data_IF_635681337503
#
_entry.id   IF_635681337503
#
_cell.length_a   1.000
_cell.length_b   1.000
_cell.length_c   1.000
_cell.angle_alpha   90.00
_cell.angle_beta   90.00
_cell.angle_gamma   90.00
#
_symmetry.space_group_name_H-M   'P 1'
#
loop_
_entity.id
_entity.type
_entity.pdbx_description
1 polymer ?
#
# COMPACT_ATOMS: atom_id res chain seq x y z
N UNK A 1 36.76 -17.60 -23.86
CA UNK A 1 36.96 -16.84 -22.40
C UNK A 1 36.49 -15.56 -22.20
N UNK A 2 35.08 -15.00 -21.91
CA UNK A 2 34.92 -13.60 -21.61
C UNK A 2 33.99 -13.76 -20.96
N UNK A 3 33.97 -12.44 -19.68
CA UNK A 3 33.85 -12.63 -18.40
C UNK A 3 32.37 -12.54 -17.66
N UNK A 4 31.88 -13.47 -17.00
CA UNK A 4 30.75 -13.23 -15.99
C UNK A 4 30.72 -12.21 -15.34
N UNK A 5 29.75 -11.08 -16.10
CA UNK A 5 29.26 -9.53 -15.69
C UNK A 5 28.68 -9.70 -13.78
N UNK A 6 29.42 -10.07 -12.82
CA UNK A 6 29.07 -10.41 -11.33
C UNK A 6 27.65 -9.41 -11.03
N UNK A 7 26.94 -10.27 -10.97
CA UNK A 7 26.29 -10.00 -9.95
C UNK A 7 26.51 -9.50 -8.11
N UNK A 8 27.54 -8.54 -7.95
CA UNK A 8 28.00 -8.52 -6.98
C UNK A 8 27.40 -7.25 -5.92
N UNK A 9 26.32 -7.71 -5.31
CA UNK A 9 26.43 -6.96 -3.64
C UNK A 9 27.08 -5.42 -3.83
N UNK A 10 25.98 -4.75 -3.96
CA UNK A 10 26.37 -3.03 -3.48
C UNK A 10 26.05 -3.43 -1.74
N UNK A 11 27.00 -3.86 -0.85
CA UNK A 11 27.45 -4.31 0.38
C UNK A 11 27.01 -3.25 1.10
N UNK A 12 25.15 -2.10 1.77
CA UNK A 12 25.13 -0.79 2.01
C UNK A 12 25.52 -1.72 3.57
N UNK A 13 27.19 -0.96 3.70
CA UNK A 13 27.32 -1.30 5.21
C UNK A 13 26.92 0.30 5.79
N UNK A 14 25.71 -0.48 7.03
CA UNK A 14 25.46 0.99 7.50
C UNK A 14 25.60 0.42 9.29
N UNK A 15 26.64 0.90 9.42
CA UNK A 15 27.16 0.66 11.02
C UNK A 15 25.79 1.01 12.00
N UNK A 16 25.90 0.44 13.25
CA UNK A 16 25.38 0.55 14.52
C UNK A 16 24.32 2.27 14.51
N UNK A 17 23.53 2.08 14.66
CA UNK A 17 22.03 2.56 15.36
C UNK A 17 21.16 1.56 16.16
N UNK A 18 21.11 1.06 17.28
CA UNK A 18 20.23 0.57 17.72
C UNK A 18 18.97 0.84 18.08
N UNK A 19 18.40 1.21 16.95
CA UNK A 19 16.92 0.84 16.36
C UNK A 19 16.67 -0.27 15.46
N UNK A 20 15.30 -0.95 15.66
CA UNK A 20 14.92 -1.42 15.21
C UNK A 20 14.28 -1.08 13.59
N UNK A 21 15.64 -1.73 12.96
CA UNK A 21 15.37 -1.69 11.07
C UNK A 21 13.51 -1.85 11.51
N UNK A 22 12.42 -1.16 11.22
CA UNK A 22 11.35 -1.00 11.13
C UNK A 22 11.00 -0.71 9.62
N UNK A 23 11.38 -2.21 8.51
CA UNK A 23 11.40 -2.00 7.22
C UNK A 23 9.92 -1.26 6.96
N UNK A 24 10.28 0.29 6.56
CA UNK A 24 8.98 1.20 6.40
C UNK A 24 8.08 0.62 5.35
N UNK A 25 8.42 -0.56 4.36
CA UNK A 25 7.17 -1.54 3.66
C UNK A 25 6.86 -2.67 4.40
N UNK A 26 7.10 -2.89 5.70
CA UNK A 26 6.61 -4.06 6.17
C UNK A 26 5.13 -3.76 6.42
N UNK A 27 4.44 -2.74 6.60
CA UNK A 27 3.17 -1.78 6.55
C UNK A 27 2.28 -2.05 5.42
N UNK A 28 3.16 -1.69 4.39
CA UNK A 28 2.72 -1.49 2.77
C UNK A 28 2.57 -3.17 2.67
N UNK A 29 2.85 -4.16 2.79
CA UNK A 29 2.77 -5.58 2.27
C UNK A 29 1.29 -6.15 2.35
N UNK A 30 1.21 -5.78 4.15
CA UNK A 30 -0.77 -6.08 4.68
C UNK A 30 -1.17 -4.97 4.02
N UNK A 31 -0.81 -3.94 4.23
CA UNK A 31 -1.98 -3.10 3.77
C UNK A 31 -2.39 -3.44 2.43
N UNK A 32 -1.31 -3.62 1.56
CA UNK A 32 -1.49 -3.94 -0.38
C UNK A 32 -2.27 -5.09 -0.14
N UNK A 33 -1.95 -6.44 0.50
CA UNK A 33 -3.10 -7.70 0.75
C UNK A 33 -4.77 -7.21 1.00
N UNK A 34 -4.47 -6.54 1.85
CA UNK A 34 -6.22 -5.90 2.83
C UNK A 34 -6.88 -4.67 1.36
N UNK A 35 -6.12 -4.43 0.88
CA UNK A 35 -6.58 -3.37 0.21
C UNK A 35 -6.78 -4.49 -1.35
N UNK A 36 -6.30 -4.95 -1.79
CA UNK A 36 -6.46 -5.84 -2.73
C UNK A 36 -7.93 -6.67 -2.74
N UNK A 37 -8.02 -7.56 -1.62
CA UNK A 37 -9.19 -8.39 -1.09
C UNK A 37 -10.28 -7.02 -1.08
N UNK A 38 -10.17 -6.56 0.26
CA UNK A 38 -11.66 -5.81 -0.25
C UNK A 38 -11.78 -5.00 -1.24
N UNK A 39 -11.04 -4.71 -2.36
CA UNK A 39 -11.53 -4.36 -3.78
C UNK A 39 -12.17 -5.22 -4.46
N UNK A 40 -11.50 -6.06 -4.59
CA UNK A 40 -12.10 -7.74 -5.55
C UNK A 40 -13.20 -7.96 -4.78
N UNK A 41 -13.98 -7.65 -3.40
CA UNK A 41 -14.80 -8.18 -2.48
C UNK A 41 -16.17 -6.98 -2.70
N UNK A 42 -15.63 -5.73 -3.18
CA UNK A 42 -16.41 -4.58 -3.48
C UNK A 42 -16.83 -4.85 -4.78
N UNK A 43 -15.73 -5.05 -5.77
CA UNK A 43 -15.84 -4.92 -7.34
C UNK A 43 -16.74 -6.40 -7.81
N UNK A 44 -16.80 -7.53 -6.81
CA UNK A 44 -17.57 -8.73 -6.79
C UNK A 44 -19.16 -7.97 -6.52
N UNK A 45 -19.41 -7.28 -5.41
CA UNK A 45 -21.25 -7.30 -4.88
C UNK A 45 -20.68 -5.64 -4.64
N UNK A 46 -21.30 -4.94 -6.14
CA UNK A 46 -20.90 -2.80 -5.84
C UNK A 46 -22.42 -2.61 -5.12
N UNK A 47 -23.49 -3.51 -5.00
CA UNK A 47 -24.56 -2.83 -4.28
C UNK A 47 -24.14 -3.13 -2.69
N UNK A 48 -23.12 -3.41 -2.10
CA UNK A 48 -23.36 -3.79 -0.28
C UNK A 48 -22.01 -2.64 0.16
N UNK A 49 -23.05 -1.92 0.28
CA UNK A 49 -22.64 -0.83 1.80
C UNK A 49 -21.23 -1.08 2.63
N UNK A 50 -21.52 -2.88 3.34
CA UNK A 50 -20.21 -3.01 3.96
C UNK A 50 -18.99 -3.31 3.45
N UNK A 51 -19.16 -3.77 2.08
CA UNK A 51 -17.81 -4.43 1.31
C UNK A 51 -17.22 -2.50 0.84
N UNK A 52 -18.07 -1.67 0.33
CA UNK A 52 -17.69 -0.20 -0.26
C UNK A 52 -16.94 0.14 0.78
N UNK A 53 -17.80 0.36 2.31
CA UNK A 53 -16.65 0.86 3.66
C UNK A 53 -15.70 0.11 3.80
N UNK A 54 -15.55 -1.36 3.70
CA UNK A 54 -14.04 -2.03 3.86
C UNK A 54 -12.82 -1.73 3.02
N UNK A 55 -13.72 -1.15 1.43
CA UNK A 55 -13.00 -0.99 0.61
C UNK A 55 -12.45 0.76 0.47
N UNK A 56 -12.92 1.84 1.12
CA UNK A 56 -12.84 3.17 1.58
C UNK A 56 -11.23 2.90 2.77
N UNK A 57 -11.90 2.00 3.75
CA UNK A 57 -11.23 1.97 4.93
C UNK A 57 -9.76 1.61 4.66
N UNK A 58 -9.48 0.15 3.94
CA UNK A 58 -8.46 -0.21 3.55
C UNK A 58 -7.63 0.19 2.52
N UNK A 59 -8.19 1.62 1.30
CA UNK A 59 -7.47 1.89 0.31
C UNK A 59 -7.16 3.09 0.95
N UNK A 60 -7.46 3.76 2.05
CA UNK A 60 -6.93 5.17 2.95
C UNK A 60 -5.62 4.12 4.03
N UNK A 61 -5.19 3.53 4.47
CA UNK A 61 -4.45 2.25 4.75
C UNK A 61 -3.49 1.93 3.74
N UNK A 62 -3.78 1.74 2.88
CA UNK A 62 -2.82 1.28 1.81
C UNK A 62 -1.90 2.67 1.41
N UNK A 63 -2.99 3.77 1.46
CA UNK A 63 -1.85 4.80 0.75
C UNK A 63 -0.79 5.65 2.15
N UNK A 64 -1.52 4.91 3.45
CA UNK A 64 -0.68 5.58 4.16
C UNK A 64 0.16 4.70 4.88
N UNK A 65 0.49 3.72 4.84
CA UNK A 65 1.27 2.33 4.88
C UNK A 65 2.31 2.11 3.93
N UNK A 66 1.93 2.44 2.97
CA UNK A 66 2.71 2.38 1.64
C UNK A 66 3.27 3.87 0.86
N UNK A 67 4.45 4.44 0.99
CA UNK A 67 4.95 5.51 1.31
C UNK A 67 5.63 5.58 0.03
N UNK A 68 5.09 4.43 -0.98
CA UNK A 68 5.37 5.17 -3.04
C UNK A 68 4.79 6.49 -3.58
N UNK A 69 3.48 7.03 -2.74
CA UNK A 69 3.62 8.03 -3.59
C UNK A 69 3.85 9.15 -2.97
N UNK A 70 3.89 10.50 -3.40
CA UNK A 70 4.01 11.88 -3.08
C UNK A 70 2.76 11.91 -2.03
N UNK A 71 3.10 12.78 -0.76
CA UNK A 71 2.03 13.34 0.06
C UNK A 71 0.86 14.19 -1.07
N UNK A 72 1.36 14.79 -2.31
CA UNK A 72 -0.24 15.35 -3.21
C UNK A 72 -0.87 14.49 -3.25
N UNK A 73 0.02 12.88 -4.24
CA UNK A 73 -0.95 11.92 -4.46
C UNK A 73 -1.50 11.54 -3.31
N UNK A 74 -1.23 10.50 -2.27
CA UNK A 74 -1.95 10.31 -1.37
C UNK A 74 -2.84 11.47 -0.89
N UNK A 75 -3.23 12.26 -1.33
CA UNK A 75 -4.07 13.35 -0.57
C UNK A 75 -5.14 13.21 -1.68
N UNK A 76 -4.66 13.38 -2.86
CA UNK A 76 -5.78 13.30 -3.93
C UNK A 76 -6.36 11.88 -3.94
N UNK A 77 -5.86 10.93 -3.96
CA UNK A 77 -6.33 9.40 -4.00
C UNK A 77 -7.01 9.23 -2.93
N UNK A 78 -6.84 9.98 -1.67
CA UNK A 78 -7.56 9.83 -0.31
C UNK A 78 -8.95 10.32 -0.38
N UNK A 79 -8.88 11.76 -0.71
CA UNK A 79 -10.21 12.89 -1.33
C UNK A 79 -11.02 11.77 -2.72
N UNK A 80 -10.47 11.31 -3.57
CA UNK A 80 -11.19 10.58 -4.67
C UNK A 80 -12.04 9.46 -3.62
N UNK A 81 -11.14 8.70 -2.88
CA UNK A 81 -11.54 7.74 -1.81
C UNK A 81 -12.90 8.00 -0.99
N UNK A 82 -12.60 8.98 -0.75
CA UNK A 82 -13.69 9.96 0.77
C UNK A 82 -15.25 10.45 -0.06
N UNK A 83 -15.07 10.65 -1.46
CA UNK A 83 -16.11 11.28 -2.48
C UNK A 83 -16.95 10.17 -2.81
N UNK A 84 -16.17 8.21 -2.81
CA UNK A 84 -17.23 7.55 -2.41
C UNK A 84 -18.30 7.38 -2.25
N UNK A 85 -19.43 7.35 -2.42
CA UNK A 85 -20.48 7.58 -1.70
C UNK A 85 -21.06 6.39 -1.47
N UNK A 86 -20.80 5.45 -0.21
CA UNK A 86 -20.77 4.24 -0.08
C UNK A 86 -23.17 3.65 0.40
N UNK A 87 -23.40 5.42 0.80
CA UNK A 87 -25.07 5.38 0.98
C UNK A 87 -25.80 5.15 -0.04
N UNK A 88 -25.33 5.00 -1.47
CA UNK A 88 -26.19 5.22 -2.48
C UNK A 88 -25.86 4.17 -3.34
N UNK A 89 -25.47 3.05 -2.30
CA UNK A 89 -24.97 1.69 -3.18
C UNK A 89 -25.98 0.60 -2.73
#
# INVERSE_FOLDING_TARGET
>A
MKKILGLGALVLSMSSCGSKLVDPLAGCEKASTKFSNAATAFFTDLTSKSKCEAFKSSASNYLKDCPTLSVAEVKEANDSIKDLDCNDL
#
